data_IF_031476388196
#
_entry.id   IF_031476388196
#
_cell.length_a   1.000
_cell.length_b   1.000
_cell.length_c   1.000
_cell.angle_alpha   90.00
_cell.angle_beta   90.00
_cell.angle_gamma   90.00
#
_symmetry.space_group_name_H-M   'P 1'
#
loop_
_entity.id
_entity.type
_entity.pdbx_description
1 polymer ?
#
# COMPACT_ATOMS: atom_id res chain seq x y z
N UNK A 1 -9.02 14.56 -8.59
CA UNK A 1 -9.27 14.67 -6.66
C UNK A 1 -7.68 14.74 -6.14
N UNK A 2 -8.23 15.46 -5.08
CA UNK A 2 -7.23 16.17 -4.11
C UNK A 2 -6.29 15.16 -3.50
N UNK A 3 -4.62 15.40 -3.34
CA UNK A 3 -4.07 14.27 -3.11
C UNK A 3 -4.21 13.81 -1.56
N UNK A 4 -5.07 14.62 -0.66
CA UNK A 4 -5.66 14.83 0.76
C UNK A 4 -6.42 13.26 0.83
N UNK A 5 -6.93 13.17 -0.10
CA UNK A 5 -7.98 11.80 0.05
C UNK A 5 -7.60 11.02 -0.35
N UNK A 6 -6.52 10.04 -0.79
CA UNK A 6 -6.02 9.20 -0.68
C UNK A 6 -5.47 8.12 0.87
N UNK A 7 -5.14 8.98 2.07
CA UNK A 7 -4.60 8.36 3.43
C UNK A 7 -6.26 8.16 3.92
N UNK A 8 -7.19 9.02 3.93
CA UNK A 8 -8.54 9.09 4.38
C UNK A 8 -9.32 7.97 3.81
N UNK A 9 -8.82 7.69 2.39
CA UNK A 9 -9.78 6.77 1.71
C UNK A 9 -9.35 5.31 1.78
N UNK A 10 -7.85 5.27 2.16
CA UNK A 10 -7.08 4.31 2.55
C UNK A 10 -7.82 3.43 4.31
N UNK A 11 -7.42 4.26 4.79
CA UNK A 11 -7.97 4.07 6.64
C UNK A 11 -9.51 4.03 7.07
N UNK A 12 -10.44 4.77 6.05
CA UNK A 12 -11.46 4.28 5.97
C UNK A 12 -12.05 3.02 5.28
N UNK A 13 -11.13 2.17 4.27
CA UNK A 13 -10.94 1.29 3.73
C UNK A 13 -10.82 -0.31 4.68
N UNK A 14 -9.66 0.41 5.42
CA UNK A 14 -9.11 -0.80 6.25
C UNK A 14 -10.16 -0.90 7.76
N UNK A 15 -10.79 -0.40 7.63
CA UNK A 15 -11.76 0.00 8.53
C UNK A 15 -13.50 -0.52 8.76
N UNK A 16 -13.47 -1.16 7.19
CA UNK A 16 -14.67 -1.63 6.87
C UNK A 16 -14.50 -3.18 6.37
N UNK A 17 -13.10 -2.89 5.59
CA UNK A 17 -12.94 -4.57 5.05
C UNK A 17 -12.44 -5.46 5.98
N UNK A 18 -12.85 -6.82 5.86
CA UNK A 18 -12.85 -7.81 6.54
C UNK A 18 -11.25 -8.26 5.17
N UNK A 19 -9.85 -8.06 6.15
CA UNK A 19 -8.85 -8.63 5.03
C UNK A 19 -8.15 -9.92 5.91
N UNK A 20 -7.80 -10.67 5.45
CA UNK A 20 -7.06 -12.03 5.68
C UNK A 20 -5.82 -11.92 5.07
N UNK A 21 -5.22 -10.64 4.52
CA UNK A 21 -3.90 -10.75 3.94
C UNK A 21 -2.84 -10.66 4.67
N UNK A 22 -2.00 -10.82 5.06
CA UNK A 22 -0.66 -10.48 5.57
C UNK A 22 -0.16 -9.07 5.12
N UNK A 23 0.09 -8.96 4.09
CA UNK A 23 0.60 -7.79 3.34
C UNK A 23 -0.46 -6.98 2.44
N UNK A 24 -0.93 -5.75 2.38
CA UNK A 24 -1.54 -4.99 1.06
C UNK A 24 -0.42 -3.80 0.27
N UNK A 25 -0.58 -3.98 -0.75
CA UNK A 25 -0.26 -3.17 -1.44
C UNK A 25 -1.06 -2.00 -2.17
N UNK A 26 -0.57 -1.02 -1.78
CA UNK A 26 -1.57 0.31 -2.67
C UNK A 26 -0.96 0.96 -3.42
N UNK A 27 -1.43 0.38 -5.07
CA UNK A 27 -0.88 1.54 -6.01
C UNK A 27 -1.78 2.63 -7.20
N UNK A 28 -0.44 3.65 -7.34
CA UNK A 28 -1.17 4.25 -7.78
C UNK A 28 -1.71 4.26 -9.37
N UNK A 29 -2.68 5.06 -10.21
CA UNK A 29 -3.24 4.58 -11.44
C UNK A 29 -2.50 4.45 -12.69
N UNK A 30 -1.30 5.32 -12.21
CA UNK A 30 -0.02 5.08 -13.13
C UNK A 30 1.21 4.69 -12.89
N UNK A 31 0.75 3.72 -11.89
CA UNK A 31 2.20 2.51 -11.78
C UNK A 31 1.47 0.99 -11.88
N UNK A 32 3.01 0.84 -12.89
CA UNK A 32 2.63 -0.61 -13.60
C UNK A 32 3.83 -1.15 -12.43
N UNK A 33 3.31 -2.81 -11.95
CA UNK A 33 4.25 -3.36 -11.77
C UNK A 33 5.26 -4.25 -12.62
N UNK A 34 6.23 -4.00 -13.04
CA UNK A 34 7.60 -5.08 -13.83
C UNK A 34 8.05 -6.28 -13.37
N UNK A 35 8.06 -6.53 -11.97
CA UNK A 35 8.15 -7.58 -11.14
C UNK A 35 7.85 -7.88 -10.05
N UNK A 36 8.12 -9.15 -9.45
CA UNK A 36 7.28 -9.46 -7.85
C UNK A 36 7.97 -8.73 -7.19
N UNK A 37 6.92 -8.69 -6.49
CA UNK A 37 6.99 -7.45 -5.14
C UNK A 37 7.12 -8.51 -3.83
N UNK A 38 8.63 -8.76 -3.17
CA UNK A 38 8.10 -9.37 -2.05
C UNK A 38 8.26 -7.87 -1.03
N UNK A 39 7.17 -8.08 0.12
CA UNK A 39 7.58 -7.20 1.00
C UNK A 39 8.27 -6.57 2.16
N UNK A 40 9.19 -8.06 2.51
CA UNK A 40 10.35 -8.28 3.45
C UNK A 40 11.48 -7.50 2.93
N UNK A 41 11.58 -7.98 1.61
CA UNK A 41 12.89 -7.14 0.88
C UNK A 41 12.73 -5.90 0.88
N UNK A 42 11.51 -4.99 0.96
CA UNK A 42 11.09 -3.44 1.46
C UNK A 42 11.11 -3.54 3.14
N UNK A 43 11.47 -4.02 4.14
CA UNK A 43 11.24 -4.11 5.38
C UNK A 43 9.96 -3.68 5.87
N UNK A 44 8.82 -4.05 4.94
CA UNK A 44 7.77 -4.15 5.30
C UNK A 44 6.90 -5.04 6.75
N UNK A 45 6.58 -4.51 7.54
CA UNK A 45 6.01 -5.38 8.53
C UNK A 45 4.74 -4.88 9.19
N UNK A 46 4.11 -5.74 10.08
CA UNK A 46 2.74 -4.80 10.52
C UNK A 46 3.13 -3.52 11.20
N UNK A 47 2.30 -3.09 10.86
CA UNK A 47 2.24 -1.19 11.75
C UNK A 47 3.55 -0.52 11.05
N UNK A 48 4.44 -0.60 10.41
CA UNK A 48 5.26 -0.10 9.19
C UNK A 48 5.30 -0.42 7.91
N UNK A 49 4.36 1.14 7.54
CA UNK A 49 4.39 0.88 6.31
C UNK A 49 5.42 1.26 5.67
N UNK A 50 6.27 0.94 4.61
CA UNK A 50 7.44 1.43 3.88
C UNK A 50 6.42 1.39 2.20
N UNK A 51 7.83 2.66 1.84
CA UNK A 51 7.11 3.42 0.48
C UNK A 51 8.46 2.79 -0.65
N UNK A 52 8.03 2.40 -1.91
CA UNK A 52 9.64 1.86 -2.25
C UNK A 52 9.68 3.24 -3.18
N UNK A 53 11.36 3.77 -3.01
CA UNK A 53 12.26 4.54 -3.81
C UNK A 53 11.62 5.14 -5.04
N UNK A 54 11.36 5.67 -5.16
CA UNK A 54 11.39 6.09 -6.82
C UNK A 54 12.93 6.52 -7.31
N UNK A 55 13.02 5.79 -8.33
CA UNK A 55 14.33 5.38 -8.64
C UNK A 55 14.25 6.29 -10.12
#
# INVERSE_FOLDING_TARGET
YPAINKPAAVLHWLNHAAIDAEYIVILDADMVLRGPITPWEFNAERGHPVSTPYG
#
